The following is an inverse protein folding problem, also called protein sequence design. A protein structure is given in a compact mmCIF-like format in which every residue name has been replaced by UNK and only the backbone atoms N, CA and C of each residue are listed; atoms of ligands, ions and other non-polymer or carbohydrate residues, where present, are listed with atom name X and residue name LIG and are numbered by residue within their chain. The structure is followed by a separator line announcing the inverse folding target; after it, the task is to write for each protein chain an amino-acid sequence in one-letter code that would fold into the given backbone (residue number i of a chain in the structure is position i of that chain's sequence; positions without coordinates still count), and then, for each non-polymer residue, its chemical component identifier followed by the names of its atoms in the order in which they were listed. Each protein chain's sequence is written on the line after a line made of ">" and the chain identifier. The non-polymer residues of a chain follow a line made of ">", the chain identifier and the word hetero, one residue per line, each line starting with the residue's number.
data_IF_555090338209
#
_entry.id   IF_555090338209
#
_cell.length_a   1.000
_cell.length_b   1.000
_cell.length_c   1.000
_cell.angle_alpha   90.00
_cell.angle_beta   90.00
_cell.angle_gamma   90.00
#
_symmetry.space_group_name_H-M   'P 1'
#
loop_
_entity.id
_entity.type
_entity.pdbx_description
1 polymer ?
#
# COMPACT_ATOMS: atom_id res chain seq x y z
N UNK A 1 -24.94 6.02 -4.61
CA UNK A 1 -23.73 7.53 -4.21
C UNK A 1 -22.64 6.77 -2.87
N UNK A 2 -21.87 6.65 -3.89
CA UNK A 2 -20.46 6.60 -3.05
C UNK A 2 -20.33 7.70 -2.01
N UNK A 3 -19.86 6.76 -0.81
CA UNK A 3 -19.90 7.84 0.32
C UNK A 3 -18.20 8.02 0.37
N UNK A 4 -18.13 9.60 0.59
CA UNK A 4 -16.54 9.92 0.47
C UNK A 4 -15.28 9.28 1.09
N UNK A 5 -15.24 8.13 1.98
CA UNK A 5 -14.85 7.00 2.75
C UNK A 5 -14.51 6.15 2.19
N UNK A 6 -15.66 5.56 1.25
CA UNK A 6 -15.55 4.48 0.34
C UNK A 6 -14.54 4.94 -0.86
N UNK A 7 -15.00 6.04 -1.33
CA UNK A 7 -13.82 6.28 -2.65
C UNK A 7 -12.27 6.33 -2.54
N UNK A 8 -11.96 6.90 -1.25
CA UNK A 8 -10.53 7.06 -0.50
C UNK A 8 -9.92 5.66 0.04
N UNK A 9 -11.03 4.29 0.00
CA UNK A 9 -10.48 3.16 0.79
C UNK A 9 -10.76 2.36 -0.76
N UNK A 10 -11.58 2.49 -1.60
CA UNK A 10 -11.03 2.08 -2.80
C UNK A 10 -9.49 2.23 -3.48
N UNK A 11 -9.41 3.22 -2.72
CA UNK A 11 -8.21 3.84 -3.76
C UNK A 11 -6.84 3.01 -2.94
N UNK A 12 -7.01 3.07 -1.51
CA UNK A 12 -6.22 2.55 -1.11
C UNK A 12 -6.26 0.71 -1.16
N UNK A 13 -7.36 0.25 -1.17
CA UNK A 13 -7.12 -0.96 -1.37
C UNK A 13 -6.44 -1.38 -2.70
N UNK A 14 -6.92 -0.75 -4.27
CA UNK A 14 -6.53 -0.91 -5.17
C UNK A 14 -4.80 -0.36 -5.28
N UNK A 15 -4.37 0.44 -4.35
CA UNK A 15 -3.12 0.59 -4.17
C UNK A 15 -2.16 -1.15 -3.44
N UNK A 16 -2.86 -1.12 -2.87
CA UNK A 16 -2.26 -2.48 -1.89
C UNK A 16 -2.40 -3.37 -2.49
N UNK A 17 -3.10 -3.51 -3.68
CA UNK A 17 -3.52 -4.81 -4.29
C UNK A 17 -2.48 -4.93 -5.52
N UNK A 18 -2.09 -3.61 -6.07
CA UNK A 18 -1.00 -3.71 -6.75
C UNK A 18 0.22 -3.60 -6.38
N UNK A 19 0.49 -3.97 -5.15
CA UNK A 19 1.81 -3.79 -4.47
C UNK A 19 2.85 -4.64 -4.98
N UNK A 20 3.83 -4.08 -4.88
CA UNK A 20 5.44 -4.76 -5.57
C UNK A 20 6.13 -5.49 -4.34
N UNK A 21 6.94 -6.24 -4.44
CA UNK A 21 8.47 -7.05 -3.82
C UNK A 21 8.87 -7.77 -4.45
N UNK A 22 9.94 -7.33 -4.24
CA UNK A 22 11.34 -7.79 -5.09
C UNK A 22 11.96 -8.90 -3.64
N UNK A 23 12.00 -9.96 -3.20
CA UNK A 23 13.34 -10.29 -2.40
C UNK A 23 14.77 -9.87 -2.68
N UNK A 24 15.40 -9.80 -3.56
CA UNK A 24 16.64 -9.39 -3.79
C UNK A 24 16.57 -8.02 -3.42
N UNK A 25 15.99 -6.92 -3.11
CA UNK A 25 15.87 -5.33 -2.89
C UNK A 25 15.16 -4.78 -1.91
N UNK A 26 14.60 -5.98 -0.87
CA UNK A 26 13.86 -5.94 0.07
C UNK A 26 13.68 -4.35 0.59
N UNK A 27 14.88 -3.62 1.00
CA UNK A 27 15.12 -2.12 1.71
C UNK A 27 15.08 -1.04 0.61
N UNK A 28 14.36 -1.46 -0.95
CA UNK A 28 13.66 -0.68 -1.58
C UNK A 28 12.20 -0.96 -2.13
N UNK A 29 11.69 -2.01 -1.40
CA UNK A 29 10.10 -2.68 -1.77
C UNK A 29 9.73 -2.64 -0.23
N UNK A 30 10.25 -2.31 1.05
CA UNK A 30 9.63 -2.73 2.08
C UNK A 30 8.44 -2.15 1.95
N UNK A 31 7.34 -2.53 2.71
CA UNK A 31 6.39 -2.21 3.45
C UNK A 31 6.48 -1.73 4.90
N UNK A 32 6.40 -0.18 4.95
CA UNK A 32 6.80 0.43 6.26
C UNK A 32 5.33 1.10 7.11
N UNK A 33 4.81 0.50 8.12
CA UNK A 33 3.89 1.08 9.14
C UNK A 33 4.43 2.08 10.33
N UNK A 34 4.40 3.06 10.20
CA UNK A 34 4.58 3.60 11.91
C UNK A 34 3.08 3.98 12.24
N UNK A 35 3.14 3.27 13.74
CA UNK A 35 1.81 3.38 14.37
C UNK A 35 1.90 4.77 15.48
N UNK A 36 0.92 5.69 14.74
CA UNK A 36 0.73 7.03 15.97
C UNK A 36 -0.71 6.61 16.18
N UNK A 37 -1.38 5.93 16.48
CA UNK A 37 -2.49 6.11 17.13
C UNK A 37 -3.78 5.78 15.32
N UNK A 38 -4.35 7.18 15.76
CA UNK A 38 -5.31 7.35 14.43
C UNK A 38 -4.52 7.70 13.46
N UNK A 39 -3.56 8.31 13.56
CA UNK A 39 -2.54 8.96 12.48
C UNK A 39 -1.51 8.04 11.83
N UNK A 40 -1.65 7.10 11.94
CA UNK A 40 -0.42 5.80 11.10
C UNK A 40 -0.46 6.19 10.10
N UNK A 41 0.94 6.31 9.73
CA UNK A 41 1.67 6.45 8.28
C UNK A 41 1.81 5.22 7.61
N UNK A 42 1.38 4.89 5.86
CA UNK A 42 1.87 3.32 5.40
C UNK A 42 2.72 3.88 4.59
N UNK A 43 3.78 3.03 3.87
CA UNK A 43 4.14 3.09 2.64
C UNK A 43 4.94 2.13 2.21
N UNK A 44 4.56 1.86 0.75
CA UNK A 44 4.68 0.64 0.08
C UNK A 44 4.95 1.14 -1.43
N UNK A 45 5.78 0.27 -2.08
CA UNK A 45 5.60 0.47 -3.51
C UNK A 45 4.69 -0.14 -4.12
N UNK A 46 3.99 0.37 -5.22
CA UNK A 46 3.10 0.12 -6.12
C UNK A 46 3.28 0.61 -7.62
N UNK A 47 2.89 -0.50 -8.42
CA UNK A 47 2.53 -0.42 -9.97
C UNK A 47 0.98 0.42 -10.30
N UNK A 48 0.08 0.35 -9.74
CA UNK A 48 -1.04 1.02 -9.75
C UNK A 48 -1.28 2.08 -10.05
N UNK A 49 -2.30 3.23 -10.60
CA UNK A 49 -2.21 4.55 -10.74
C UNK A 49 -3.65 4.71 -9.57
N UNK A 50 -3.55 4.24 -8.35
CA UNK A 50 -4.30 4.67 -7.46
C UNK A 50 -3.96 5.87 -6.96
N UNK A 51 -4.83 6.76 -6.58
CA UNK A 51 -4.40 8.25 -6.32
C UNK A 51 -4.01 9.24 -7.75
N UNK A 52 -3.74 8.88 -8.56
CA UNK A 52 -3.44 9.34 -9.53
C UNK A 52 -4.11 10.00 -11.06
N UNK A 53 -3.79 11.05 -11.87
CA UNK A 53 -4.33 11.09 -12.87
C UNK A 53 -3.67 9.87 -13.98
N UNK A 54 -4.84 9.77 -14.85
CA UNK A 54 -4.47 8.58 -16.04
C UNK A 54 -2.81 9.28 -17.05
N UNK A 55 -2.83 10.34 -17.09
CA UNK A 55 -1.82 10.53 -18.05
C UNK A 55 -0.73 11.25 -16.91
N UNK A 56 -0.45 10.93 -15.68
CA UNK A 56 0.43 10.92 -14.72
C UNK A 56 1.42 9.85 -14.98
N UNK A 57 2.78 10.40 -15.17
CA UNK A 57 3.51 9.25 -15.46
C UNK A 57 4.53 8.34 -14.58
N UNK A 58 3.78 8.69 -13.13
CA UNK A 58 4.29 7.59 -11.91
C UNK A 58 3.37 6.53 -12.28
N UNK A 59 1.69 6.83 -12.69
CA UNK A 59 1.30 5.75 -12.98
C UNK A 59 1.67 5.11 -14.28
N UNK A 60 2.48 4.90 -14.90
CA UNK A 60 3.04 4.21 -15.66
C UNK A 60 4.02 3.24 -15.39
N UNK A 61 4.72 2.81 -13.48
CA UNK A 61 5.68 1.99 -13.72
C UNK A 61 5.74 2.07 -11.86
N UNK A 62 6.68 1.10 -11.65
CA UNK A 62 6.53 1.49 -9.67
C UNK A 62 6.87 2.34 -9.37
N UNK A 63 6.41 2.77 -8.35
CA UNK A 63 6.45 4.27 -7.69
C UNK A 63 6.13 3.62 -5.60
N UNK A 64 7.30 4.11 -5.25
CA UNK A 64 6.32 4.29 -3.91
C UNK A 64 6.06 5.47 -3.40
N UNK A 65 4.56 5.18 -2.90
CA UNK A 65 3.54 5.31 -2.25
C UNK A 65 3.10 5.64 -0.13
N UNK A 66 2.93 6.45 -0.21
CA UNK A 66 3.14 7.22 1.11
C UNK A 66 1.38 7.80 1.38
N UNK A 67 0.91 7.32 2.06
CA UNK A 67 -0.54 7.93 2.77
C UNK A 67 -0.26 8.23 4.67
N UNK A 68 -0.96 8.94 4.79
CA UNK A 68 -1.43 9.17 6.07
C UNK A 68 -2.55 10.69 5.96
N UNK A 69 -2.34 10.77 7.45
CA UNK A 69 -3.59 11.94 7.65
C UNK A 69 -2.65 13.31 8.26
N UNK A 70 -2.28 14.47 7.51
CA UNK A 70 -1.59 16.28 7.70
C UNK A 70 -2.88 16.76 7.79
N UNK A 71 -2.01 18.29 8.24
CA UNK A 71 -2.64 19.58 7.84
C UNK A 71 -2.64 20.11 6.57
N UNK A 72 -3.30 20.39 5.97
CA UNK A 72 -3.77 20.65 4.60
C UNK A 72 -3.52 22.53 4.96
N UNK A 73 -3.44 23.04 3.95
CA UNK A 73 -3.25 24.59 3.43
C UNK A 73 -4.56 25.27 4.57
N UNK A 74 -5.20 25.10 4.96
CA UNK A 74 -6.21 25.69 5.46
C UNK A 74 -5.83 25.19 7.58
N UNK A 75 -5.02 24.40 7.29
CA UNK A 75 -4.41 24.12 9.09
C UNK A 75 -5.80 22.75 9.57
N UNK A 76 -6.42 21.84 8.22
CA UNK A 76 -7.47 21.17 8.91
C UNK A 76 -6.91 19.81 8.08
N UNK A 77 -7.36 18.84 9.15
CA UNK A 77 -6.47 17.37 9.11
C UNK A 77 -7.41 16.55 7.97
N UNK A 78 -6.53 16.22 7.22
CA UNK A 78 -6.73 15.65 5.65
C UNK A 78 -6.05 14.44 5.47
N UNK A 79 -6.38 13.52 4.24
CA UNK A 79 -5.93 12.29 4.11
C UNK A 79 -5.18 13.05 2.82
N UNK A 80 -3.66 12.61 3.07
CA UNK A 80 -3.05 12.86 2.24
C UNK A 80 -1.87 11.75 1.72
N UNK A 81 -1.36 12.37 0.54
CA UNK A 81 -0.44 11.13 -0.60
C UNK A 81 0.80 11.42 -0.90
N UNK A 82 1.81 11.04 -0.76
CA UNK A 82 3.30 11.31 -1.49
C UNK A 82 3.43 10.04 -2.55
N UNK A 83 3.71 10.52 -3.67
CA UNK A 83 4.42 9.10 -4.66
C UNK A 83 5.98 10.11 -5.00
N UNK A 84 7.05 8.98 -5.11
CA UNK A 84 8.23 9.41 -6.15
C UNK A 84 8.19 8.08 -6.88
N UNK A 85 9.20 8.58 -8.06
CA UNK A 85 9.72 7.01 -8.46
C UNK A 85 10.23 6.14 -7.88
N UNK A 86 10.26 4.64 -8.31
CA UNK A 86 10.82 3.87 -7.52
C UNK A 86 12.39 3.61 -7.73
N UNK A 87 12.54 4.30 -9.12
CA UNK A 87 13.97 4.34 -9.31
C UNK A 87 14.62 5.44 -9.01
N UNK A 88 14.15 6.62 -8.26
CA UNK A 88 14.74 7.96 -7.67
C UNK A 88 15.07 7.09 -6.40
N UNK A 89 16.51 7.01 -6.33
CA UNK A 89 17.44 6.07 -4.92
C UNK A 89 17.43 7.07 -3.93
N UNK A 90 17.72 8.47 -4.20
CA UNK A 90 18.05 9.56 -3.57
C UNK A 90 16.95 10.33 -2.55
N UNK A 91 15.64 9.95 -3.35
CA UNK A 91 14.61 10.93 -2.98
C UNK A 91 13.45 9.94 -1.46
N UNK A 92 13.88 10.62 -0.52
CA UNK A 92 12.57 10.77 0.53
C UNK A 92 11.57 11.07 0.28
N UNK A 93 10.60 9.30 0.75
CA UNK A 93 9.28 9.86 0.43
C UNK A 93 8.40 11.24 1.14
N UNK A 94 9.38 11.15 2.66
CA UNK A 94 8.43 12.23 3.19
C UNK A 94 8.55 13.60 2.94
N UNK A 95 10.14 13.62 2.14
CA UNK A 95 10.62 14.93 1.22
C UNK A 95 9.23 15.57 0.05
N UNK A 96 9.00 14.22 -0.20
CA UNK A 96 7.71 14.87 -1.55
C UNK A 96 6.81 15.42 -0.76
N UNK A 97 6.24 16.59 -1.75
CA UNK A 97 5.27 16.97 -1.69
C UNK A 97 4.03 16.60 -1.88
N UNK A 98 3.20 16.53 -0.16
CA UNK A 98 1.69 15.65 -0.54
C UNK A 98 0.92 16.40 -0.95
N UNK A 99 -0.30 15.77 -1.70
CA UNK A 99 -1.19 16.31 -1.81
C UNK A 99 -2.71 15.77 -1.23
N UNK A 100 -3.56 16.21 -1.46
CA UNK A 100 -4.50 16.27 -0.44
C UNK A 100 -5.90 15.34 -1.00
N UNK A 101 -6.37 14.46 -0.81
CA UNK A 101 -7.59 13.96 -1.82
C UNK A 101 -8.90 14.38 -0.79
N UNK A 102 -8.95 14.22 0.88
CA UNK A 102 -10.12 14.33 1.55
C UNK A 102 -10.01 15.16 3.06
N UNK A 103 -10.55 15.90 2.91
CA UNK A 103 -10.68 16.87 4.57
C UNK A 103 -11.36 16.19 5.39
N UNK A 104 -12.72 15.38 4.80
CA UNK A 104 -13.12 14.25 5.54
C UNK A 104 -12.62 13.39 6.32
N UNK A 105 -11.35 12.70 5.67
CA UNK A 105 -10.79 11.56 6.58
C UNK A 105 -10.05 12.46 7.34
N UNK A 106 -10.38 12.50 8.93
CA UNK A 106 -9.29 12.89 9.51
C UNK A 106 -8.71 11.89 10.35
N UNK A 107 -8.63 10.30 10.26
CA UNK A 107 -7.80 9.56 10.72
C UNK A 107 -7.39 8.55 10.01
N UNK A 108 -6.43 8.07 10.17
CA UNK A 108 -6.03 6.59 9.52
C UNK A 108 -5.37 5.31 10.68
N UNK A 109 -6.07 4.10 10.79
CA UNK A 109 -5.19 3.46 11.97
C UNK A 109 -5.33 2.35 10.83
N UNK A 110 -4.17 1.17 11.19
CA UNK A 110 -3.75 0.28 10.11
C UNK A 110 -3.14 -0.96 11.21
N UNK A 111 -3.84 -2.08 11.16
CA UNK A 111 -3.36 -3.07 11.56
C UNK A 111 -3.09 -4.38 11.03
N UNK A 112 -1.56 -5.07 11.58
CA UNK A 112 -1.85 -5.79 10.55
C UNK A 112 -1.42 -7.67 10.80
N UNK A 113 -2.07 -8.48 10.13
CA UNK A 113 -1.76 -10.17 10.83
C UNK A 113 -0.57 -10.44 10.90
N UNK A 114 -0.39 -11.16 12.16
CA UNK A 114 0.34 -12.26 12.20
C UNK A 114 0.04 -13.64 12.42
N UNK A 115 0.58 -14.20 11.24
CA UNK A 115 0.31 -15.39 11.03
C UNK A 115 0.95 -16.22 12.47
N UNK A 116 2.26 -16.35 12.96
CA UNK A 116 2.88 -16.95 14.12
C UNK A 116 2.03 -16.75 15.16
N UNK A 117 1.45 -15.37 15.49
CA UNK A 117 1.02 -15.25 16.71
C UNK A 117 -0.59 -15.51 16.89
N UNK A 118 -1.20 -15.42 15.87
CA UNK A 118 -2.58 -15.64 15.29
C UNK A 118 -3.20 -14.54 16.02
N UNK A 119 -2.97 -12.87 15.64
CA UNK A 119 -3.29 -12.06 16.19
C UNK A 119 -3.14 -10.75 15.56
N UNK A 120 -3.59 -9.58 15.74
CA UNK A 120 -3.07 -8.33 14.96
C UNK A 120 -2.40 -7.34 15.60
N UNK A 121 -1.59 -6.45 15.15
CA UNK A 121 -0.22 -5.98 15.52
C UNK A 121 -0.43 -4.73 14.89
N UNK A 122 -0.32 -3.63 15.75
CA UNK A 122 0.03 -2.01 15.45
C UNK A 122 1.24 -1.77 14.81
N UNK A 123 2.17 -2.73 14.62
CA UNK A 123 3.21 -2.29 14.10
C UNK A 123 3.92 -3.45 13.36
N UNK A 124 4.79 -2.97 12.14
CA UNK A 124 5.34 -3.69 11.46
C UNK A 124 7.02 -3.64 11.15
N UNK A 125 7.88 -4.79 11.67
CA UNK A 125 9.05 -4.39 11.98
C UNK A 125 9.91 -5.00 10.79
N UNK A 126 9.08 -6.26 10.48
CA UNK A 126 9.74 -6.66 9.03
C UNK A 126 9.81 -6.64 7.63
N UNK A 127 10.50 -5.65 7.52
CA UNK A 127 10.67 -4.42 6.10
C UNK A 127 11.00 -5.41 5.19
N UNK A 128 11.44 -6.67 5.17
CA UNK A 128 12.08 -7.71 4.20
C UNK A 128 10.35 -8.39 3.65
N UNK A 129 9.44 -8.21 3.91
CA UNK A 129 8.31 -8.60 3.47
C UNK A 129 7.30 -7.82 3.55
N UNK A 130 5.83 -8.03 2.67
CA UNK A 130 4.98 -7.50 2.64
C UNK A 130 4.20 -7.82 3.45
N UNK A 131 3.17 -7.54 4.17
CA UNK A 131 1.89 -8.62 5.14
C UNK A 131 1.06 -8.83 4.26
N UNK A 132 0.51 -9.89 4.54
CA UNK A 132 -0.62 -10.61 3.64
C UNK A 132 -2.16 -10.41 4.18
N UNK A 133 -2.18 -9.44 5.10
CA UNK A 133 -2.85 -9.09 5.48
C UNK A 133 -3.14 -8.17 6.39
N UNK A 134 -3.90 -7.00 5.88
CA UNK A 134 -4.12 -5.86 6.91
C UNK A 134 -5.48 -4.99 7.25
N UNK A 135 -5.78 -4.68 8.07
CA UNK A 135 -6.88 -3.93 8.82
C UNK A 135 -6.84 -2.42 8.69
N UNK A 136 -7.56 -1.64 7.63
CA UNK A 136 -7.34 -0.26 7.46
C UNK A 136 -8.84 -0.19 7.86
N UNK A 137 -8.58 0.97 8.65
CA UNK A 137 -9.73 1.72 9.44
C UNK A 137 -9.17 3.80 9.38
N UNK A 138 -10.82 4.21 7.87
CA UNK A 138 -10.74 5.60 8.00
C UNK A 138 -11.29 6.05 8.98
N UNK A 139 -11.24 7.22 9.50
CA UNK A 139 -12.18 8.20 10.66
C UNK A 139 -12.49 9.15 9.38
N UNK A 140 -13.59 8.91 9.81
CA UNK A 140 -14.72 10.33 8.71
C UNK A 140 -14.98 11.46 9.66
N UNK A 141 -15.26 12.54 9.66
CA UNK A 141 -15.98 13.82 10.10
C UNK A 141 -17.37 13.25 9.94
N UNK A 142 -17.90 13.35 10.69
CA UNK A 142 -19.45 13.20 11.22
C UNK A 142 -20.16 14.00 10.10
N UNK A 143 -21.38 13.23 9.89
CA UNK A 143 -22.31 13.89 8.70
C UNK A 143 -22.79 14.89 9.26
N UNK A 144 -23.32 15.06 10.37
CA UNK A 144 -23.74 15.74 11.52
C UNK A 144 -23.18 16.65 12.10
N UNK A 145 -23.26 18.17 12.59
CA UNK A 145 -22.05 19.03 13.45
C UNK A 145 -21.92 18.37 14.71
N UNK A 146 -22.82 18.23 15.25
CA UNK A 146 -23.26 16.91 16.78
C UNK A 146 -22.76 15.78 16.70
N UNK A 147 -23.06 14.69 15.33
CA UNK A 147 -22.99 13.48 15.19
C UNK A 147 -22.01 12.99 15.50
N UNK A 148 -21.92 11.35 15.55
CA UNK A 148 -20.56 10.64 15.76
C UNK A 148 -19.56 10.50 14.80
N UNK A 149 -18.65 10.42 14.89
CA UNK A 149 -17.23 10.24 14.18
C UNK A 149 -17.71 8.59 13.09
N UNK A 150 -17.55 8.41 11.65
CA UNK A 150 -18.21 7.33 10.49
C UNK A 150 -16.81 7.00 10.86
N UNK A 151 -16.49 5.28 11.06
CA UNK A 151 -15.69 4.70 10.77
C UNK A 151 -15.69 3.86 9.59
N UNK A 152 -14.75 3.81 8.73
CA UNK A 152 -14.63 2.68 7.66
C UNK A 152 -13.56 2.10 7.82
N UNK A 153 -14.20 0.71 8.02
CA UNK A 153 -13.18 -0.61 7.75
C UNK A 153 -12.65 -1.47 7.13
N UNK A 154 -12.07 -1.76 6.52
CA UNK A 154 -11.42 -3.06 5.63
C UNK A 154 -10.46 -3.87 5.67
N UNK A 155 -10.47 -4.88 5.41
CA UNK A 155 -9.77 -6.00 5.50
C UNK A 155 -8.88 -6.09 4.22
N UNK A 156 -7.99 -6.12 4.26
CA UNK A 156 -6.99 -6.28 2.50
C UNK A 156 -6.42 -7.18 2.84
N UNK A 157 -5.89 -8.15 1.87
CA UNK A 157 -5.26 -9.52 1.30
C UNK A 157 -4.34 -8.22 -0.06
N UNK A 158 -3.39 -8.87 0.75
CA UNK A 158 -2.10 -7.71 -0.42
C UNK A 158 -1.77 -9.79 -1.24
N UNK A 159 -1.56 -9.67 -2.60
CA UNK A 159 -1.07 -10.43 -3.58
C UNK A 159 0.20 -10.06 -2.84
N UNK A 160 0.95 -11.14 -2.26
CA UNK A 160 2.12 -11.27 -2.53
C UNK A 160 2.79 -12.11 -3.64
N UNK A 161 2.06 -13.05 -4.81
CA UNK A 161 2.34 -13.82 -5.64
C UNK A 161 2.76 -13.00 -6.95
N UNK A 162 2.97 -11.94 -7.22
CA UNK A 162 3.58 -11.64 -8.29
C UNK A 162 5.15 -11.73 -8.30
N UNK A 163 5.73 -11.63 -7.48
CA UNK A 163 6.71 -11.90 -7.62
C UNK A 163 7.38 -12.68 -6.76
N UNK A 164 6.64 -14.00 -6.01
CA UNK A 164 7.14 -15.17 -5.30
C UNK A 164 6.41 -16.16 -6.76
N UNK A 165 5.68 -15.55 -7.56
CA UNK A 165 5.58 -16.35 -8.58
C UNK A 165 6.73 -16.75 -10.24
N UNK A 166 7.37 -15.58 -10.11
CA UNK A 166 8.13 -15.09 -10.58
C UNK A 166 9.48 -15.92 -10.64
N UNK A 167 9.51 -16.74 -9.35
CA UNK A 167 10.46 -17.46 -9.07
C UNK A 167 9.50 -18.91 -9.05
N UNK A 168 8.04 -19.13 -8.86
CA UNK A 168 7.68 -20.29 -9.34
C UNK A 168 7.72 -21.48 -10.57
N UNK A 169 7.56 -20.03 -11.33
CA UNK A 169 7.19 -20.48 -12.44
C UNK A 169 8.51 -20.46 -13.65
N UNK A 170 9.56 -21.26 -12.80
CA UNK A 170 10.80 -21.89 -13.55
C UNK A 170 9.70 -23.54 -13.71
N UNK A 171 9.50 -23.44 -14.60
CA UNK A 171 8.92 -24.68 -15.31
C UNK A 171 10.50 -25.46 -14.91
N UNK A 172 10.47 -26.71 -14.66
CA UNK A 172 11.38 -27.82 -15.03
C UNK A 172 11.73 -27.73 -16.32
N UNK A 173 13.05 -27.81 -16.78
CA UNK A 173 13.75 -27.30 -18.43
C UNK A 173 13.17 -28.58 -18.52
N UNK A 174 12.41 -29.30 -19.64
CA UNK A 174 12.08 -30.47 -20.15
C UNK A 174 13.60 -31.21 -20.46
N UNK A 175 13.06 -32.46 -19.92
CA UNK A 175 14.43 -33.19 -19.64
C UNK A 175 14.52 -33.43 -21.79
N UNK A 176 15.87 -33.01 -21.61
CA UNK A 176 16.10 -33.04 -23.32
C UNK A 176 15.88 -34.22 -23.96
N UNK A 177 15.30 -34.96 -24.74
CA UNK A 177 14.97 -36.27 -25.12
C UNK A 177 16.36 -36.48 -25.31
N UNK A 178 16.96 -37.50 -24.74
CA UNK A 178 18.21 -38.18 -25.27
C UNK A 178 17.62 -39.22 -26.50
N UNK A 179 18.07 -38.20 -27.51
CA UNK A 179 17.97 -39.27 -28.80
C UNK A 179 18.85 -40.62 -28.96
N UNK A 180 18.29 -41.62 -28.48
CA UNK A 180 18.76 -42.67 -28.62
C UNK A 180 19.33 -42.92 -30.21
N UNK A 181 21.00 -43.05 -30.20
CA UNK A 181 21.67 -43.34 -31.64
C UNK A 181 21.46 -44.78 -31.98
N UNK A 182 20.76 -44.98 -32.73
CA UNK A 182 20.92 -46.48 -33.36
C UNK A 182 21.68 -46.70 -34.00
N UNK A 183 22.81 -47.29 -34.27
CA UNK A 183 23.36 -48.24 -35.60
C UNK A 183 23.87 -47.59 -36.48
#
# INVERSE_FOLDING_TARGET
>A
RLHHGDFVMEQVVSALRSAAYFPVRSEKYGFWLEDKSNRDEISWVTSGSAFMKPDDPLARGLHRLWIGVEANEDGEDAFAVRAVPHFAEDLDIKEAEPWFISSRVRGLDCKIWDNEQEDWEDEWENTNQVPPLIQLTLYLEPAERYGEEIKVTRLVEIPIGPVTQGNVSRSPAAPGGGAGGTN
#
